data_IF_196751618345
#
_entry.id   IF_196751618345
#
_cell.length_a   1.000
_cell.length_b   1.000
_cell.length_c   1.000
_cell.angle_alpha   90.00
_cell.angle_beta   90.00
_cell.angle_gamma   90.00
#
_symmetry.space_group_name_H-M   'P 1'
#
loop_
_entity.id
_entity.type
_entity.pdbx_description
1 polymer ?
#
# COMPACT_ATOMS: atom_id res chain seq x y z
N UNK A 1 -23.48 -6.25 8.43
CA UNK A 1 -22.66 -7.08 8.33
C UNK A 1 -21.05 -6.41 8.89
N UNK A 2 -20.66 -7.05 10.17
CA UNK A 2 -19.39 -6.49 10.64
C UNK A 2 -18.22 -6.58 9.91
N UNK A 3 -17.19 -5.48 9.90
CA UNK A 3 -16.11 -5.79 9.13
C UNK A 3 -15.16 -6.77 9.84
N UNK A 4 -14.36 -7.76 9.50
CA UNK A 4 -13.56 -8.94 10.08
C UNK A 4 -12.32 -7.22 10.48
N UNK A 5 -12.01 -7.70 11.86
CA UNK A 5 -11.20 -6.89 12.74
C UNK A 5 -9.54 -6.66 11.78
N UNK A 6 -9.10 -7.37 11.45
CA UNK A 6 -7.97 -6.59 10.73
C UNK A 6 -8.56 -6.28 9.12
N UNK A 7 -9.63 -6.46 8.37
CA UNK A 7 -10.08 -5.46 7.74
C UNK A 7 -10.15 -3.53 8.30
N UNK A 8 -10.70 -3.36 9.18
CA UNK A 8 -11.10 -2.61 9.94
C UNK A 8 -9.25 -1.52 10.39
N UNK A 9 -8.03 -2.43 10.97
CA UNK A 9 -6.75 -2.08 11.17
C UNK A 9 -6.74 -1.74 9.84
N UNK A 10 -6.37 -2.40 8.46
CA UNK A 10 -6.16 -1.33 6.83
C UNK A 10 -7.00 -0.27 6.96
N UNK A 11 -8.08 -0.26 7.24
CA UNK A 11 -8.96 0.88 7.01
C UNK A 11 -8.04 2.00 8.02
N UNK A 12 -7.94 1.75 9.24
CA UNK A 12 -7.33 2.96 10.10
C UNK A 12 -6.10 3.08 9.95
N UNK A 13 -5.15 2.22 8.79
CA UNK A 13 -3.85 2.53 8.69
C UNK A 13 -3.99 3.34 7.36
N UNK A 14 -4.53 3.03 6.37
CA UNK A 14 -4.82 4.26 5.11
C UNK A 14 -5.34 5.58 5.45
N UNK A 15 -6.44 5.49 6.64
CA UNK A 15 -6.92 6.57 6.62
C UNK A 15 -5.82 7.40 7.76
N UNK A 16 -4.78 7.20 8.17
CA UNK A 16 -4.01 7.74 9.13
C UNK A 16 -2.54 8.06 8.28
N UNK A 17 -2.45 7.39 7.10
CA UNK A 17 -1.87 8.04 6.21
C UNK A 17 -2.16 8.82 4.79
N UNK A 18 -3.32 8.95 4.86
CA UNK A 18 -4.04 10.08 3.96
C UNK A 18 -4.13 11.29 4.77
N UNK A 19 -4.23 11.37 6.37
CA UNK A 19 -3.94 12.17 7.13
C UNK A 19 -2.47 12.59 7.40
N UNK A 20 -1.45 12.16 7.08
CA UNK A 20 -0.17 12.40 7.15
C UNK A 20 0.25 12.98 5.65
N UNK A 21 -0.09 12.59 4.47
CA UNK A 21 -0.26 13.60 3.46
C UNK A 21 -0.95 14.89 3.63
N UNK A 22 -2.19 14.99 3.63
CA UNK A 22 -2.95 16.00 4.04
C UNK A 22 -2.11 16.91 5.09
N UNK A 23 -1.54 16.49 5.98
CA UNK A 23 -1.12 17.12 7.19
C UNK A 23 0.44 17.66 6.54
N UNK A 24 1.07 16.87 5.77
CA UNK A 24 2.14 17.72 5.01
C UNK A 24 2.26 18.39 3.78
N UNK A 25 0.74 18.45 3.57
CA UNK A 25 0.65 19.18 1.87
C UNK A 25 1.15 20.70 2.06
N UNK A 26 0.74 21.53 2.86
CA UNK A 26 1.61 23.07 3.08
C UNK A 26 3.28 22.69 2.98
N UNK A 27 3.58 22.28 3.78
CA UNK A 27 5.47 21.97 2.92
C UNK A 27 5.63 21.29 2.00
N UNK A 28 4.59 20.33 0.98
CA UNK A 28 4.96 19.94 -0.25
C UNK A 28 5.63 20.57 -1.14
N UNK A 29 6.62 20.47 -2.39
CA UNK A 29 6.72 21.17 -3.32
C UNK A 29 5.49 20.86 -4.38
N UNK A 30 5.15 22.02 -5.31
CA UNK A 30 3.79 22.09 -5.83
C UNK A 30 3.92 21.02 -7.02
N UNK A 31 4.95 20.69 -7.22
CA UNK A 31 5.19 19.09 -8.17
C UNK A 31 6.12 18.03 -7.18
N UNK A 32 5.08 17.07 -7.03
CA UNK A 32 5.51 15.96 -6.18
C UNK A 32 5.93 14.55 -7.19
N UNK A 33 7.06 14.17 -7.38
CA UNK A 33 7.31 12.49 -7.80
C UNK A 33 6.39 11.70 -7.44
N UNK A 34 6.51 11.41 -8.30
CA UNK A 34 4.89 9.61 -7.92
C UNK A 34 5.35 8.44 -8.69
N UNK A 35 6.26 8.73 -9.42
CA UNK A 35 6.77 7.37 -10.08
C UNK A 35 8.57 7.59 -10.20
N UNK A 36 9.36 6.28 -10.07
CA UNK A 36 10.50 6.18 -10.03
C UNK A 36 11.15 5.28 -10.74
N UNK A 37 11.94 6.05 -11.96
CA UNK A 37 12.23 4.67 -12.72
C UNK A 37 14.12 4.34 -12.74
N UNK A 38 14.64 3.13 -12.09
CA UNK A 38 16.10 3.15 -12.13
C UNK A 38 16.12 3.35 -10.65
N UNK A 39 15.39 4.03 -9.79
CA UNK A 39 15.77 4.25 -8.32
C UNK A 39 15.28 6.10 -8.78
N UNK A 40 15.15 6.95 -9.69
CA UNK A 40 15.09 8.42 -9.71
C UNK A 40 13.86 8.45 -10.37
N UNK A 41 13.28 9.63 -9.77
CA UNK A 41 11.83 10.34 -10.06
C UNK A 41 11.94 10.48 -11.72
N UNK A 42 10.55 9.78 -12.34
CA UNK A 42 10.39 10.11 -13.91
C UNK A 42 9.37 10.93 -14.49
N UNK A 43 8.25 10.67 -12.90
CA UNK A 43 7.08 11.56 -13.38
C UNK A 43 6.57 12.01 -12.44
N UNK A 44 6.00 13.13 -12.05
CA UNK A 44 5.46 13.77 -11.45
C UNK A 44 3.89 14.63 -11.45
N UNK A 45 2.84 15.08 -10.18
CA UNK A 45 1.88 15.52 -10.41
C UNK A 45 1.83 16.57 -9.27
N UNK A 46 0.71 17.39 -9.46
CA UNK A 46 0.43 18.52 -8.46
C UNK A 46 0.23 18.17 -6.96
N UNK A 47 0.90 18.45 -6.09
CA UNK A 47 1.13 17.69 -4.47
C UNK A 47 0.01 17.42 -3.91
N UNK A 48 -1.59 18.22 -4.09
CA UNK A 48 -3.03 17.75 -4.20
C UNK A 48 -2.89 16.14 -4.85
N UNK A 49 -2.84 15.96 -5.62
CA UNK A 49 -3.07 14.83 -5.96
C UNK A 49 -2.16 13.61 -5.68
N UNK A 50 -0.51 13.93 -5.52
CA UNK A 50 0.06 12.62 -5.15
C UNK A 50 -0.52 12.35 -4.01
N UNK A 51 -0.20 13.44 -2.88
CA UNK A 51 -0.80 13.08 -1.44
C UNK A 51 -2.27 12.00 -1.43
N UNK A 52 -3.13 12.23 -2.04
CA UNK A 52 -4.01 11.48 -2.56
C UNK A 52 -4.17 10.09 -3.38
N UNK A 53 -3.46 10.27 -4.09
CA UNK A 53 -3.45 8.44 -4.94
C UNK A 53 -3.12 7.53 -4.36
N UNK A 54 -2.10 7.57 -3.60
CA UNK A 54 -2.03 5.83 -2.67
C UNK A 54 -3.12 5.73 -1.94
N UNK A 55 -3.63 6.50 -0.77
CA UNK A 55 -5.19 6.44 -0.10
C UNK A 55 -6.07 5.91 -0.69
N UNK A 56 -6.29 6.34 -2.06
CA UNK A 56 -7.20 6.26 -3.21
C UNK A 56 -7.37 4.59 -3.84
N UNK A 57 -5.83 4.71 -4.22
CA UNK A 57 -6.12 3.17 -4.73
C UNK A 57 -5.69 2.14 -3.41
N UNK A 58 -5.94 2.20 -2.54
CA UNK A 58 -5.82 1.15 -1.71
C UNK A 58 -7.17 1.47 -1.18
N UNK A 59 -8.15 2.26 -0.70
CA UNK A 59 -9.22 1.84 -0.45
C UNK A 59 -10.37 1.17 -1.92
N UNK A 60 -9.86 1.67 -2.78
CA UNK A 60 -10.44 0.66 -4.24
C UNK A 60 -10.32 -0.75 -3.70
N UNK A 61 -8.55 -0.86 -3.75
CA UNK A 61 -8.29 -2.17 -3.25
C UNK A 61 -9.41 -3.18 -2.21
N UNK A 62 -9.23 -2.71 -1.11
CA UNK A 62 -9.97 -2.86 -0.14
C UNK A 62 -11.42 -3.10 -0.51
N UNK A 63 -11.86 -2.11 -1.29
CA UNK A 63 -13.66 -2.74 -1.70
C UNK A 63 -13.41 -3.59 -2.67
N UNK A 64 -12.65 -3.65 -3.71
CA UNK A 64 -12.49 -4.53 -4.48
C UNK A 64 -12.28 -6.64 -3.97
N UNK A 65 -11.39 -6.16 -3.07
CA UNK A 65 -11.32 -7.83 -1.99
C UNK A 65 -12.65 -8.27 -1.33
N UNK A 66 -13.09 -7.08 -1.10
CA UNK A 66 -14.65 -7.27 0.01
C UNK A 66 -15.74 -7.87 -1.07
N UNK A 67 -15.75 -7.16 -2.31
CA UNK A 67 -16.57 -7.52 -2.89
C UNK A 67 -16.66 -8.87 -3.56
N UNK A 68 -15.15 -9.18 -4.13
CA UNK A 68 -15.31 -10.44 -4.43
C UNK A 68 -15.65 -11.27 -3.35
N UNK A 69 -14.98 -11.20 -2.09
CA UNK A 69 -15.61 -12.53 -0.74
C UNK A 69 -17.08 -12.18 -0.72
N UNK A 70 -17.69 -10.95 -0.96
CA UNK A 70 -19.19 -10.66 -0.52
C UNK A 70 -20.22 -11.66 -2.10
N UNK A 71 -19.74 -11.44 -2.54
CA UNK A 71 -20.21 -12.21 -4.32
C UNK A 71 -20.07 -13.48 -4.84
N UNK A 72 -18.72 -14.42 -3.68
CA UNK A 72 -18.46 -15.64 -4.39
C UNK A 72 -17.90 -15.41 -5.86
N UNK A 73 -17.50 -14.30 -6.14
CA UNK A 73 -16.59 -14.24 -7.17
C UNK A 73 -15.06 -14.50 -6.90
N UNK A 74 -14.56 -15.82 -7.53
CA UNK A 74 -13.46 -16.24 -7.34
C UNK A 74 -13.24 -16.77 -5.81
N UNK A 75 -11.62 -16.60 -5.35
CA UNK A 75 -11.27 -16.72 -4.33
C UNK A 75 -12.10 -15.90 -3.53
N UNK A 76 -12.12 -16.29 -1.93
CA UNK A 76 -11.97 -14.88 -1.24
C UNK A 76 -10.59 -14.83 -0.37
N UNK A 77 -10.63 -13.68 -0.04
CA UNK A 77 -9.11 -13.19 0.23
C UNK A 77 -9.00 -12.97 1.76
N UNK A 78 -8.19 -13.67 2.48
CA UNK A 78 -8.43 -14.14 4.08
C UNK A 78 -8.32 -12.07 4.65
N UNK A 79 -9.26 -12.09 5.48
CA UNK A 79 -8.84 -10.49 5.76
C UNK A 79 -7.94 -10.12 6.62
N UNK A 80 -6.56 -10.74 6.71
CA UNK A 80 -5.51 -10.81 7.16
C UNK A 80 -4.73 -9.97 5.93
N UNK A 81 -4.91 -10.19 4.61
CA UNK A 81 -4.87 -9.42 3.46
C UNK A 81 -4.71 -7.67 3.60
N UNK A 82 -6.10 -7.43 4.00
CA UNK A 82 -6.49 -6.27 3.92
C UNK A 82 -5.12 -4.94 4.67
N UNK A 83 -5.03 -6.01 6.07
CA UNK A 83 -4.07 -5.07 7.06
C UNK A 83 -2.66 -4.83 6.15
N UNK A 84 -2.27 -6.29 5.40
CA UNK A 84 -1.01 -6.41 5.00
C UNK A 84 -0.97 -5.10 3.73
N UNK A 85 -1.54 -5.45 2.90
CA UNK A 85 -1.85 -4.58 2.23
C UNK A 85 -1.93 -3.05 2.01
N UNK A 86 -2.67 -2.79 3.39
CA UNK A 86 -2.60 -1.24 3.75
C UNK A 86 -1.31 -0.79 4.40
N UNK A 87 -0.89 -1.96 5.01
CA UNK A 87 0.62 -1.68 5.66
C UNK A 87 1.19 -1.38 4.59
N UNK A 88 1.42 -2.21 3.24
CA UNK A 88 2.20 -1.71 2.41
C UNK A 88 2.24 -0.20 1.40
N UNK A 89 0.81 -0.05 1.34
CA UNK A 89 0.53 0.84 1.16
C UNK A 89 0.71 2.16 1.53
N UNK A 90 1.10 1.73 2.79
CA UNK A 90 1.42 3.00 4.13
C UNK A 90 2.64 3.64 3.64
N UNK A 91 3.53 2.19 4.01
CA UNK A 91 4.64 2.13 3.64
C UNK A 91 5.29 3.12 2.44
N UNK A 92 5.04 2.70 1.24
CA UNK A 92 5.19 3.56 -0.22
C UNK A 92 4.62 4.90 -0.36
N UNK A 93 3.90 5.61 0.59
CA UNK A 93 2.96 6.68 0.51
C UNK A 93 4.26 7.18 1.64
N UNK A 94 4.76 6.69 2.67
CA UNK A 94 5.82 7.26 3.24
C UNK A 94 7.14 7.44 2.51
N UNK A 95 7.57 6.63 2.18
CA UNK A 95 8.95 6.63 1.06
C UNK A 95 8.36 7.80 0.62
N UNK A 96 7.38 8.47 -0.61
CA UNK A 96 6.85 8.89 -1.82
C UNK A 96 6.74 10.76 -1.35
N UNK A 97 6.23 10.68 0.39
CA UNK A 97 6.22 11.86 1.22
C UNK A 97 7.51 12.37 1.69
N UNK A 98 8.63 11.32 2.41
CA UNK A 98 9.90 11.62 2.49
C UNK A 98 10.85 12.04 1.38
N UNK A 99 10.17 11.42 0.20
CA UNK A 99 11.33 11.62 -0.90
C UNK A 99 11.20 13.53 -0.89
N UNK A 100 9.81 13.27 -1.38
CA UNK A 100 9.83 14.84 -1.96
C UNK A 100 9.59 15.98 -0.68
N UNK A 101 9.53 15.54 0.59
CA UNK A 101 10.08 16.17 1.74
C UNK A 101 11.88 16.67 1.39
N UNK A 102 12.77 16.05 0.70
CA UNK A 102 14.06 16.10 0.13
C UNK A 102 14.69 14.94 0.96
N UNK A 103 14.51 13.87 1.35
CA UNK A 103 15.07 12.45 1.41
C UNK A 103 15.48 12.41 0.52
N UNK A 104 16.76 12.23 -0.13
CA UNK A 104 17.50 11.87 -1.17
C UNK A 104 17.66 10.18 -1.26
N UNK A 105 16.93 9.38 -1.34
CA UNK A 105 17.74 8.25 -1.23
C UNK A 105 16.89 7.08 -2.74
N UNK A 106 17.91 6.00 -2.86
CA UNK A 106 17.06 5.37 -4.35
C UNK A 106 16.08 3.98 -3.75
N UNK A 107 14.65 4.60 -4.66
CA UNK A 107 13.61 4.29 -4.37
C UNK A 107 13.59 2.37 -4.74
N UNK A 108 14.56 2.40 -5.08
CA UNK A 108 14.52 0.64 -5.90
C UNK A 108 15.35 -0.24 -4.67
N UNK A 109 15.81 0.52 -3.88
CA UNK A 109 16.33 0.15 -2.70
C UNK A 109 15.21 -0.08 -1.42
N UNK A 110 14.60 1.38 -1.21
CA UNK A 110 13.99 1.52 -0.18
C UNK A 110 12.77 0.39 -0.41
N UNK A 111 12.52 -0.33 -1.74
CA UNK A 111 11.07 -0.82 -1.64
C UNK A 111 11.50 -2.80 -1.21
N UNK A 112 12.35 -2.78 -1.49
CA UNK A 112 13.07 -4.28 -1.40
C UNK A 112 12.56 -4.65 0.35
N UNK A 113 12.53 -4.08 1.51
CA UNK A 113 11.79 -4.72 2.55
C UNK A 113 10.34 -5.20 2.12
N UNK A 114 9.87 -4.74 1.29
CA UNK A 114 8.36 -4.69 1.10
C UNK A 114 8.45 -6.32 -0.04
N UNK A 115 9.03 -6.33 -0.94
CA UNK A 115 9.13 -7.46 -2.10
C UNK A 115 9.50 -8.39 -0.97
N UNK A 116 10.76 -8.36 -0.60
CA UNK A 116 11.12 -9.41 0.29
C UNK A 116 10.10 -10.09 1.32
N UNK A 117 9.46 -8.87 2.20
CA UNK A 117 8.13 -9.52 3.11
C UNK A 117 6.57 -10.24 1.74
N UNK A 118 6.65 -10.09 1.06
CA UNK A 118 5.25 -10.15 0.17
C UNK A 118 6.05 -11.73 -0.27
N UNK A 119 7.29 -11.90 -0.72
CA UNK A 119 7.93 -13.13 -1.32
C UNK A 119 7.96 -13.81 -0.15
N UNK A 120 8.49 -13.81 0.85
CA UNK A 120 8.35 -14.32 2.19
C UNK A 120 7.02 -15.36 2.94
N UNK A 121 5.86 -14.62 2.62
CA UNK A 121 4.86 -14.30 2.82
C UNK A 121 3.99 -15.60 1.66
N UNK A 122 4.63 -15.62 0.43
CA UNK A 122 3.98 -16.57 -1.10
C UNK A 122 4.95 -17.57 -0.63
N UNK A 123 6.27 -18.31 -0.28
CA UNK A 123 6.81 -19.19 -0.16
C UNK A 123 5.73 -19.67 0.82
N UNK A 124 5.55 -19.25 2.03
CA UNK A 124 5.27 -19.83 3.18
C UNK A 124 3.89 -20.64 3.17
N UNK A 125 2.97 -19.39 1.96
CA UNK A 125 1.44 -20.21 1.81
C UNK A 125 1.64 -21.10 0.70
N UNK A 126 2.71 -21.12 -0.58
CA UNK A 126 2.66 -22.71 -0.83
C UNK A 126 3.30 -23.37 -0.47
N UNK A 127 4.27 -23.71 0.33
CA UNK A 127 4.51 -24.88 1.13
C UNK A 127 3.45 -25.32 1.90
N UNK A 128 2.50 -24.67 3.46
CA UNK A 128 1.14 -24.67 3.80
C UNK A 128 0.45 -25.30 2.98
N UNK A 129 0.32 -25.13 1.85
CA UNK A 129 -0.51 -25.85 0.72
C UNK A 129 -0.24 -27.09 0.37
N UNK A 130 0.93 -27.50 0.04
CA UNK A 130 1.60 -28.82 -0.20
C UNK A 130 1.75 -29.68 0.95
N UNK A 131 1.54 -29.15 2.15
CA UNK A 131 1.57 -30.08 3.36
C UNK A 131 0.09 -30.45 3.41
N UNK A 132 -0.85 -29.63 3.23
CA UNK A 132 -2.51 -30.16 3.31
C UNK A 132 -2.61 -31.38 2.52
N UNK A 133 -1.99 -31.57 1.48
CA UNK A 133 -2.01 -32.35 0.30
C UNK A 133 -1.52 -33.56 0.28
N UNK A 134 -0.59 -33.89 1.16
CA UNK A 134 0.14 -34.84 1.70
C UNK A 134 -0.59 -35.88 2.56
#
# INVERSE_FOLDING_TARGET
MRAPRLTLVGVAILALSAVAGVVLLPVLPSSVAIHFGGGDPDSFVAAPLGVLLVPTIGIGALLVTRFAGATAIGNSVPPVFDSVLATFLAYVQALVLAYNLGARFDMLVAVVPAVVTFGVVAVVLDRAGREDKA
#
